data_IF_928876566185
#
_entry.id   IF_928876566185
#
_cell.length_a   1.000
_cell.length_b   1.000
_cell.length_c   1.000
_cell.angle_alpha   90.00
_cell.angle_beta   90.00
_cell.angle_gamma   90.00
#
_symmetry.space_group_name_H-M   'P 1'
#
loop_
_entity.id
_entity.type
_entity.pdbx_description
1 polymer ?
#
# COMPACT_ATOMS: atom_id res chain seq x y z
N UNK A 1 30.42 -37.53 -49.53
CA UNK A 1 30.70 -36.46 -48.48
C UNK A 1 29.26 -35.79 -48.39
N UNK A 2 28.46 -36.10 -47.86
CA UNK A 2 26.91 -35.14 -46.85
C UNK A 2 26.58 -34.89 -45.91
N UNK A 3 27.46 -34.01 -45.31
CA UNK A 3 27.24 -33.12 -43.95
C UNK A 3 25.81 -33.36 -43.39
N UNK A 4 25.94 -34.22 -42.39
CA UNK A 4 24.58 -33.63 -41.80
C UNK A 4 24.79 -32.24 -40.36
N UNK A 5 24.03 -31.32 -41.04
CA UNK A 5 24.03 -30.53 -40.00
C UNK A 5 22.98 -31.33 -38.83
N UNK A 6 23.25 -31.31 -37.83
CA UNK A 6 22.29 -31.65 -36.69
C UNK A 6 22.18 -30.44 -35.94
N UNK A 7 20.88 -29.84 -36.31
CA UNK A 7 20.24 -28.26 -35.75
C UNK A 7 19.99 -29.18 -34.43
N UNK A 8 20.62 -28.68 -33.53
CA UNK A 8 19.85 -28.40 -31.37
C UNK A 8 18.80 -27.58 -31.34
N UNK A 9 17.45 -27.84 -31.15
CA UNK A 9 16.74 -27.16 -31.19
C UNK A 9 16.60 -26.58 -29.38
N UNK A 10 17.06 -26.17 -28.55
CA UNK A 10 17.17 -25.79 -27.34
C UNK A 10 15.29 -25.35 -26.95
N UNK A 11 14.98 -26.57 -26.50
CA UNK A 11 13.82 -26.19 -25.94
C UNK A 11 13.75 -25.18 -24.63
N UNK A 12 13.61 -23.78 -24.49
CA UNK A 12 13.57 -22.81 -23.35
C UNK A 12 12.21 -23.48 -22.97
N UNK A 13 12.25 -24.24 -21.59
CA UNK A 13 10.88 -24.26 -20.70
C UNK A 13 11.35 -23.19 -20.13
N UNK A 14 9.82 -22.20 -20.78
CA UNK A 14 9.00 -20.88 -19.98
C UNK A 14 8.59 -21.90 -18.58
N UNK A 15 8.93 -21.55 -17.59
CA UNK A 15 8.95 -21.99 -15.90
C UNK A 15 7.41 -20.82 -15.96
N UNK A 16 6.59 -21.14 -16.14
CA UNK A 16 5.17 -20.61 -16.53
C UNK A 16 5.40 -19.85 -14.88
N UNK A 17 5.80 -18.41 -14.84
CA UNK A 17 5.43 -17.49 -14.15
C UNK A 17 4.14 -17.45 -13.71
N UNK A 18 3.25 -17.00 -13.12
CA UNK A 18 1.69 -17.13 -12.85
C UNK A 18 0.98 -15.71 -13.23
N UNK A 19 -0.03 -16.24 -13.89
CA UNK A 19 -1.16 -15.19 -14.31
C UNK A 19 -1.12 -13.78 -13.44
N UNK A 20 -0.23 -13.68 -12.95
CA UNK A 20 -0.13 -11.97 -11.93
C UNK A 20 1.64 -11.87 -12.17
N UNK A 21 2.33 -12.17 -12.80
CA UNK A 21 3.64 -12.01 -12.70
C UNK A 21 3.84 -10.84 -13.63
N UNK A 22 4.52 -9.59 -13.18
CA UNK A 22 4.64 -8.11 -14.04
C UNK A 22 6.14 -8.88 -15.41
N UNK A 23 5.82 -7.68 -16.51
CA UNK A 23 6.60 -7.80 -17.56
C UNK A 23 8.22 -7.59 -17.07
N UNK A 24 8.78 -7.57 -15.62
CA UNK A 24 10.10 -7.74 -15.03
C UNK A 24 10.68 -8.87 -14.73
N UNK A 25 9.68 -9.56 -14.63
CA UNK A 25 10.46 -10.53 -13.97
C UNK A 25 11.44 -11.15 -15.35
N UNK A 26 12.20 -12.40 -14.65
CA UNK A 26 13.16 -12.59 -15.58
C UNK A 26 14.62 -11.70 -15.72
N UNK A 27 14.40 -10.18 -15.18
CA UNK A 27 15.28 -9.35 -15.88
C UNK A 27 16.05 -9.05 -14.86
N UNK A 28 17.39 -8.48 -15.26
CA UNK A 28 18.24 -7.75 -14.10
C UNK A 28 17.25 -6.95 -13.57
N UNK A 29 17.10 -6.42 -11.96
CA UNK A 29 16.53 -5.50 -11.31
C UNK A 29 17.69 -4.25 -11.24
N UNK A 30 17.12 -2.96 -11.26
CA UNK A 30 17.50 -1.91 -10.98
C UNK A 30 17.98 -2.25 -9.40
N UNK A 31 19.08 -1.61 -8.69
CA UNK A 31 19.49 -1.51 -7.90
C UNK A 31 18.71 -0.82 -6.43
N UNK A 32 18.50 -0.93 -5.26
CA UNK A 32 17.79 -0.36 -4.40
C UNK A 32 18.43 1.11 -3.94
N UNK A 33 17.54 1.87 -3.28
CA UNK A 33 18.23 3.36 -3.17
C UNK A 33 17.29 4.44 -3.46
N UNK A 34 17.61 5.81 -3.54
CA UNK A 34 17.19 6.76 -3.85
C UNK A 34 17.09 6.65 -5.63
N UNK A 35 16.07 6.84 -6.24
CA UNK A 35 15.85 6.81 -7.36
C UNK A 35 15.06 8.92 -7.74
N UNK A 36 15.38 8.72 -9.11
CA UNK A 36 14.58 9.85 -9.48
C UNK A 36 13.84 10.09 -10.89
N UNK A 37 12.73 10.91 -11.00
CA UNK A 37 12.01 10.66 -12.20
C UNK A 37 11.06 11.62 -12.12
N UNK A 38 10.99 12.42 -13.58
CA UNK A 38 10.23 13.41 -14.49
C UNK A 38 8.94 13.17 -14.39
N UNK A 39 7.89 14.05 -12.82
CA UNK A 39 6.40 13.97 -13.56
C UNK A 39 5.96 15.29 -13.64
N UNK A 40 5.33 15.44 -14.52
CA UNK A 40 4.26 16.60 -14.34
C UNK A 40 5.69 18.02 -14.74
N UNK A 41 6.99 17.52 -14.94
CA UNK A 41 7.89 18.55 -15.69
C UNK A 41 8.54 18.76 -14.08
N UNK A 42 8.42 17.89 -12.83
CA UNK A 42 9.19 18.60 -11.69
C UNK A 42 9.92 17.02 -11.42
N UNK A 43 11.62 17.13 -11.18
CA UNK A 43 11.98 15.97 -10.91
C UNK A 43 11.74 15.82 -9.35
N UNK A 44 11.00 14.24 -9.15
CA UNK A 44 10.78 13.57 -8.31
C UNK A 44 11.85 12.55 -7.66
N UNK A 45 12.10 12.11 -6.65
CA UNK A 45 12.39 11.35 -5.60
C UNK A 45 11.81 10.60 -4.78
N UNK A 46 12.22 9.34 -5.19
CA UNK A 46 11.48 8.26 -4.29
C UNK A 46 12.26 7.59 -3.55
N UNK A 47 12.33 6.58 -2.71
CA UNK A 47 13.02 5.25 -2.21
C UNK A 47 12.90 3.68 -2.64
N UNK A 48 13.36 3.17 -3.41
CA UNK A 48 13.28 1.79 -4.03
C UNK A 48 14.15 0.84 -2.77
N UNK A 49 13.19 0.29 -2.32
CA UNK A 49 13.90 -0.86 -1.23
C UNK A 49 13.48 -2.51 -1.92
N UNK A 50 14.40 -3.03 -2.17
CA UNK A 50 14.29 -4.73 -3.00
C UNK A 50 14.68 -5.44 -1.32
N UNK A 51 14.40 -6.49 -0.99
CA UNK A 51 14.24 -7.68 -0.09
C UNK A 51 16.21 -8.05 -0.71
N UNK A 52 16.47 -8.29 0.59
CA UNK A 52 18.13 -8.90 0.62
C UNK A 52 18.25 -9.71 -0.38
N UNK A 53 17.49 -10.68 -0.27
CA UNK A 53 17.63 -11.95 -1.41
C UNK A 53 16.84 -12.01 -2.40
N UNK A 54 17.00 -10.75 -3.03
CA UNK A 54 15.66 -10.71 -4.51
C UNK A 54 16.02 -11.53 -5.45
N UNK A 55 14.51 -12.63 -5.74
CA UNK A 55 14.70 -13.32 -6.62
C UNK A 55 13.98 -12.68 -7.79
N UNK A 56 14.72 -12.58 -8.77
CA UNK A 56 14.05 -11.90 -9.87
C UNK A 56 12.68 -13.14 -11.09
N UNK A 57 12.77 -13.94 -10.42
CA UNK A 57 12.30 -14.98 -10.83
C UNK A 57 11.00 -15.45 -10.10
N UNK A 58 10.74 -14.59 -9.22
CA UNK A 58 9.59 -15.21 -8.10
C UNK A 58 8.77 -13.84 -8.06
N UNK A 59 7.91 -13.73 -8.19
CA UNK A 59 6.81 -12.33 -7.66
C UNK A 59 6.65 -11.73 -6.61
N UNK A 60 7.36 -10.84 -6.40
CA UNK A 60 6.96 -10.41 -4.68
C UNK A 60 6.03 -9.45 -4.36
N UNK A 61 5.61 -9.07 -3.43
CA UNK A 61 4.97 -7.97 -3.35
C UNK A 61 5.49 -6.69 -3.57
N UNK A 62 4.34 -5.75 -3.67
CA UNK A 62 5.16 -4.38 -3.52
C UNK A 62 4.04 -3.41 -2.55
N UNK A 63 4.65 -2.55 -1.38
CA UNK A 63 4.04 -1.77 -0.59
C UNK A 63 5.08 -0.35 -0.90
N UNK A 64 3.68 0.80 -1.43
CA UNK A 64 4.06 1.93 -1.27
C UNK A 64 4.14 2.71 -0.22
N UNK A 65 4.77 3.12 0.72
CA UNK A 65 4.91 3.90 2.27
C UNK A 65 4.86 5.69 1.98
N UNK A 66 3.79 6.18 2.56
CA UNK A 66 4.08 7.68 1.89
C UNK A 66 4.04 8.27 3.41
N UNK A 67 4.83 9.59 3.14
CA UNK A 67 5.24 10.04 4.57
C UNK A 67 4.39 10.79 5.12
N UNK A 68 4.21 11.66 6.30
CA UNK A 68 3.81 12.60 7.06
C UNK A 68 4.00 13.77 6.75
N UNK A 69 3.36 15.12 6.71
CA UNK A 69 3.28 16.48 6.56
C UNK A 69 4.90 16.74 7.45
N UNK A 70 5.72 17.45 6.49
CA UNK A 70 6.81 17.20 7.40
C UNK A 70 7.97 16.42 7.35
N UNK A 71 7.59 15.06 6.64
CA UNK A 71 8.40 14.07 6.82
C UNK A 71 9.04 13.71 5.38
N UNK A 72 9.56 13.17 5.27
CA UNK A 72 10.37 12.64 3.62
C UNK A 72 10.60 11.24 3.55
N UNK A 73 10.19 10.60 2.54
CA UNK A 73 10.84 9.23 1.85
C UNK A 73 12.01 8.66 2.64
N UNK A 74 13.02 9.36 3.34
CA UNK A 74 14.14 8.29 4.65
C UNK A 74 13.43 8.12 5.87
N UNK A 75 12.64 8.84 6.26
CA UNK A 75 11.85 8.88 7.40
C UNK A 75 11.04 7.72 7.57
N UNK A 76 10.56 7.55 6.41
CA UNK A 76 9.69 5.77 5.86
C UNK A 76 10.15 4.72 6.24
N UNK A 77 11.50 4.89 5.12
CA UNK A 77 12.84 3.95 5.34
C UNK A 77 13.20 3.34 6.88
N UNK A 78 13.49 4.43 7.52
CA UNK A 78 13.59 4.60 8.91
C UNK A 78 12.91 3.77 9.81
N UNK A 79 11.63 4.25 9.36
CA UNK A 79 10.72 3.58 10.07
C UNK A 79 10.36 2.01 9.86
N UNK A 80 10.60 1.63 8.59
CA UNK A 80 11.07 0.30 8.54
C UNK A 80 9.54 0.24 7.61
N UNK A 81 9.10 1.77 6.83
CA UNK A 81 7.60 1.38 6.29
C UNK A 81 6.28 1.21 7.17
N UNK A 82 6.08 1.79 8.40
CA UNK A 82 5.48 1.52 9.52
C UNK A 82 5.71 0.38 9.70
N UNK A 83 6.46 -0.10 10.20
CA UNK A 83 6.81 -1.31 10.59
C UNK A 83 6.99 -2.43 10.01
N UNK A 84 6.54 -2.48 8.73
CA UNK A 84 6.19 -3.61 7.56
C UNK A 84 7.05 -4.16 7.05
N UNK A 85 8.67 -3.68 7.65
CA UNK A 85 9.31 -4.49 6.65
C UNK A 85 9.89 -5.56 7.39
N UNK A 86 10.20 -5.54 8.83
CA UNK A 86 10.19 -6.46 9.79
C UNK A 86 9.31 -7.54 9.83
N UNK A 87 8.34 -7.13 9.38
CA UNK A 87 6.92 -8.89 9.19
C UNK A 87 7.11 -9.12 7.23
N UNK A 88 7.59 -8.62 6.74
CA UNK A 88 7.57 -9.12 5.52
C UNK A 88 8.75 -10.26 4.81
N UNK A 89 10.02 -9.53 5.75
CA UNK A 89 11.12 -10.51 5.03
C UNK A 89 11.61 -10.08 4.03
N UNK A 90 11.79 -11.38 2.90
CA UNK A 90 12.16 -11.33 1.87
C UNK A 90 10.97 -11.37 1.01
N UNK A 91 10.47 -11.41 1.25
CA UNK A 91 8.84 -11.55 0.48
C UNK A 91 8.42 -10.32 -0.64
N UNK A 92 8.86 -8.73 -0.15
CA UNK A 92 8.32 -7.69 -0.64
C UNK A 92 9.29 -6.63 -1.08
N UNK A 93 9.11 -5.69 -1.93
CA UNK A 93 9.41 -4.73 -2.35
C UNK A 93 9.13 -3.76 -1.70
N UNK A 94 9.34 -2.85 -1.65
CA UNK A 94 9.11 -1.09 -0.87
C UNK A 94 9.66 -0.16 -1.50
N UNK A 95 8.27 0.91 -1.89
CA UNK A 95 8.59 2.26 -2.59
C UNK A 95 8.08 3.23 -1.57
N UNK A 96 8.90 4.19 -0.74
CA UNK A 96 9.01 5.48 -0.30
C UNK A 96 9.43 6.35 -1.01
N UNK A 97 7.80 7.18 -1.13
CA UNK A 97 7.97 8.63 -2.33
C UNK A 97 8.34 9.68 -1.55
N UNK A 98 8.66 10.63 -2.16
CA UNK A 98 9.11 11.78 -1.82
C UNK A 98 8.36 12.80 -2.09
N UNK A 99 7.43 13.13 -1.19
CA UNK A 99 6.22 14.54 -1.72
C UNK A 99 6.59 15.95 -1.84
N UNK A 100 6.32 16.81 -2.41
CA UNK A 100 6.20 18.08 -3.01
C UNK A 100 6.00 18.47 -1.19
N UNK A 101 6.61 19.79 -1.04
CA UNK A 101 6.94 20.53 -0.06
C UNK A 101 6.96 19.99 1.13
N UNK A 102 7.35 18.59 1.39
CA UNK A 102 7.20 18.00 2.60
C UNK A 102 5.82 17.19 2.91
N UNK A 103 4.54 17.29 1.84
CA UNK A 103 3.34 16.81 2.11
C UNK A 103 2.93 16.42 0.62
N UNK A 104 1.35 16.45 0.52
CA UNK A 104 0.53 15.38 -0.18
C UNK A 104 -0.56 16.34 -0.32
N UNK A 105 -0.47 17.64 -1.23
CA UNK A 105 -1.59 18.36 -2.23
C UNK A 105 -2.17 17.86 -2.74
N UNK A 106 -1.45 17.15 -3.66
CA UNK A 106 -1.63 16.56 -4.65
C UNK A 106 -2.77 17.37 -6.15
N UNK A 107 -1.87 18.83 -6.11
CA UNK A 107 -3.08 19.52 -7.27
C UNK A 107 -2.85 18.80 -8.42
N UNK A 108 -3.96 19.06 -8.70
CA UNK A 108 -4.48 18.39 -10.52
C UNK A 108 -4.49 17.12 -10.46
N UNK A 109 -4.14 16.24 -9.32
CA UNK A 109 -3.69 15.05 -9.07
C UNK A 109 -2.08 14.43 -9.53
N UNK A 110 -1.48 14.96 -9.11
CA UNK A 110 0.16 15.24 -9.72
C UNK A 110 0.92 13.85 -8.91
N UNK A 111 0.31 13.86 -7.36
CA UNK A 111 0.83 12.79 -6.83
C UNK A 111 0.49 11.69 -6.50
N UNK A 112 -0.63 11.33 -7.83
CA UNK A 112 -1.55 10.53 -8.41
C UNK A 112 -0.21 9.98 -9.37
N UNK A 113 -0.27 10.52 -10.37
CA UNK A 113 0.46 10.37 -11.63
C UNK A 113 2.39 10.21 -11.01
N UNK A 114 2.70 10.36 -9.88
CA UNK A 114 3.94 10.14 -9.57
C UNK A 114 3.94 8.64 -9.26
N UNK A 115 2.71 8.57 -7.86
CA UNK A 115 2.51 6.94 -7.66
C UNK A 115 2.63 6.34 -9.20
N UNK A 116 1.42 6.53 -9.92
CA UNK A 116 1.52 5.48 -11.37
C UNK A 116 2.71 5.32 -12.15
N UNK A 117 3.57 6.20 -12.27
CA UNK A 117 5.26 6.22 -12.97
C UNK A 117 6.09 5.36 -12.04
N UNK A 118 5.93 5.28 -10.53
CA UNK A 118 6.56 4.71 -9.70
C UNK A 118 6.15 2.96 -9.98
N UNK A 119 4.82 2.83 -9.98
CA UNK A 119 4.13 1.44 -10.47
C UNK A 119 4.48 0.89 -11.61
N UNK A 120 3.98 1.51 -12.47
CA UNK A 120 4.56 1.59 -13.91
C UNK A 120 6.13 1.06 -14.31
N UNK A 121 7.25 1.90 -13.62
CA UNK A 121 8.54 1.61 -13.50
C UNK A 121 8.60 -0.34 -12.69
N UNK A 122 7.67 0.11 -11.74
CA UNK A 122 8.37 -1.74 -11.01
C UNK A 122 7.62 -2.75 -11.74
N UNK A 123 6.40 -2.55 -12.35
CA UNK A 123 5.84 -3.49 -13.06
C UNK A 123 7.00 -3.95 -14.85
N UNK A 124 7.29 -2.92 -14.70
CA UNK A 124 8.43 -3.36 -16.53
C UNK A 124 10.05 -3.38 -16.26
N UNK A 125 10.12 -3.31 -14.62
CA UNK A 125 11.80 -3.82 -14.10
C UNK A 125 12.13 -4.57 -13.27
N UNK A 126 10.88 -4.67 -12.31
CA UNK A 126 10.82 -5.57 -10.90
C UNK A 126 9.97 -7.03 -11.03
N UNK A 127 10.37 -7.98 -10.91
CA UNK A 127 9.36 -8.89 -10.91
C UNK A 127 8.72 -8.75 -9.87
N UNK A 128 7.11 -8.44 -9.71
CA UNK A 128 6.22 -7.95 -9.01
C UNK A 128 4.93 -8.81 -9.24
N UNK A 129 4.21 -9.32 -8.24
CA UNK A 129 2.81 -9.94 -8.49
C UNK A 129 1.67 -8.72 -8.64
N UNK A 130 1.45 -8.23 -9.17
CA UNK A 130 0.48 -7.01 -10.17
C UNK A 130 -0.87 -7.26 -9.42
N UNK A 131 -1.39 -8.36 -8.73
CA UNK A 131 -2.19 -8.73 -8.04
C UNK A 131 -2.13 -8.42 -5.85
N UNK A 132 -0.75 -8.50 -5.94
CA UNK A 132 -0.13 -8.00 -4.43
C UNK A 132 0.25 -6.50 -4.39
N UNK A 133 -0.04 -5.10 -4.47
CA UNK A 133 0.40 -4.10 -4.65
C UNK A 133 -0.41 -3.54 -3.50
N UNK A 134 0.09 -2.86 -2.70
CA UNK A 134 -0.54 -1.92 -1.56
C UNK A 134 0.10 -0.81 -1.36
N UNK A 135 -0.43 0.13 -0.44
CA UNK A 135 -0.63 1.45 0.14
C UNK A 135 -0.46 1.53 1.47
N UNK A 136 0.19 2.28 2.10
CA UNK A 136 0.23 3.28 3.58
C UNK A 136 0.70 4.20 3.58
N UNK A 137 0.22 5.05 4.81
CA UNK A 137 0.29 6.20 5.16
C UNK A 137 0.17 6.57 6.46
N UNK A 138 0.98 7.59 7.02
CA UNK A 138 0.65 8.09 8.44
C UNK A 138 -0.19 10.00 8.15
N UNK A 139 -1.00 10.15 8.72
CA UNK A 139 -1.81 12.02 8.66
C UNK A 139 -1.85 12.01 7.07
N UNK A 140 -1.00 12.85 6.94
CA UNK A 140 -0.54 13.34 5.49
C UNK A 140 -0.40 12.21 4.60
N UNK A 141 0.43 11.69 5.03
CA UNK A 141 0.42 10.36 3.90
C UNK A 141 -0.45 9.28 3.91
N UNK A 142 -1.38 9.05 4.85
CA UNK A 142 -2.88 8.29 5.20
C UNK A 142 -3.65 8.72 4.81
N UNK A 143 -4.04 10.51 4.04
CA UNK A 143 -4.50 10.99 3.09
C UNK A 143 -4.15 10.56 1.93
N UNK A 144 -2.60 10.86 1.53
CA UNK A 144 -2.34 9.92 0.35
C UNK A 144 -2.88 8.78 -0.10
N UNK A 145 -2.25 7.63 0.83
CA UNK A 145 -2.79 6.34 0.51
C UNK A 145 -4.63 6.26 0.73
N UNK A 146 -5.75 7.10 1.17
CA UNK A 146 -6.71 6.67 1.16
C UNK A 146 -6.70 7.89 -0.82
N UNK A 147 -6.00 8.43 -1.14
CA UNK A 147 -6.43 8.86 -2.76
C UNK A 147 -6.18 8.48 -3.48
N UNK A 148 -5.02 7.56 -3.27
CA UNK A 148 -4.45 6.03 -3.93
C UNK A 148 -5.81 4.93 -4.00
N UNK A 149 -6.50 4.89 -2.73
CA UNK A 149 -7.72 3.71 -2.97
C UNK A 149 -8.60 3.98 -4.02
N UNK A 150 -8.71 5.31 -3.65
CA UNK A 150 -10.31 6.25 -4.85
C UNK A 150 -9.80 6.06 -6.26
N UNK A 151 -8.26 6.83 -6.65
CA UNK A 151 -7.86 6.87 -7.69
C UNK A 151 -7.47 5.82 -8.64
N UNK A 152 -6.74 4.36 -8.10
CA UNK A 152 -6.59 3.13 -8.19
C UNK A 152 -6.99 2.09 -7.80
N UNK A 153 -8.80 1.84 -7.51
CA UNK A 153 -8.96 0.87 -7.09
C UNK A 153 -8.55 -0.28 -8.08
N UNK A 154 -8.19 -0.38 -9.19
CA UNK A 154 -7.45 -1.78 -9.67
C UNK A 154 -6.19 -2.16 -9.89
N UNK A 155 -5.83 -0.98 -9.51
CA UNK A 155 -4.30 -1.93 -9.53
C UNK A 155 -3.34 -2.42 -8.05
N UNK A 156 -4.53 -0.95 -6.99
CA UNK A 156 -3.97 -1.47 -5.49
C UNK A 156 -4.79 -2.21 -4.62
N UNK A 157 -4.43 -4.00 -4.50
CA UNK A 157 -5.09 -5.03 -3.60
C UNK A 157 -5.93 -4.36 -2.46
N UNK A 158 -5.15 -3.79 -1.79
CA UNK A 158 -5.59 -2.92 -0.51
C UNK A 158 -5.00 -1.79 -0.44
N UNK A 159 -5.43 -0.95 0.29
CA UNK A 159 -4.68 0.18 1.41
C UNK A 159 -4.96 0.30 2.75
N UNK A 160 -4.09 0.66 3.46
CA UNK A 160 -4.11 0.93 5.13
C UNK A 160 -3.73 2.00 5.12
N UNK A 161 -4.52 2.83 6.06
CA UNK A 161 -4.60 4.40 6.60
C UNK A 161 -4.49 4.24 8.05
N UNK A 162 -3.49 5.08 8.53
CA UNK A 162 -3.19 5.50 9.87
C UNK A 162 -3.37 7.15 10.09
N UNK A 163 -4.17 7.32 11.35
CA UNK A 163 -4.93 8.59 11.22
C UNK A 163 -4.54 9.50 10.26
N UNK A 164 -5.53 9.16 9.21
CA UNK A 164 -5.80 10.02 7.98
C UNK A 164 -7.04 10.53 7.97
N UNK A 165 -6.85 11.79 7.18
CA UNK A 165 -8.58 12.30 5.95
C UNK A 165 -8.54 12.85 5.19
N UNK A 166 -9.31 13.65 4.71
CA UNK A 166 -9.30 13.83 3.19
C UNK A 166 -9.12 15.19 2.98
N UNK A 167 -7.63 14.78 2.74
CA UNK A 167 -6.70 15.84 2.41
C UNK A 167 -6.12 16.23 1.29
N UNK A 168 -6.12 14.91 0.43
CA UNK A 168 -5.30 14.74 -1.16
C UNK A 168 -6.18 14.43 -2.25
N UNK A 169 -7.65 14.73 -1.55
CA UNK A 169 -8.78 14.45 -2.79
C UNK A 169 -8.60 12.70 -2.99
N UNK A 170 -9.87 12.55 -3.76
CA UNK A 170 -10.20 11.68 -3.77
C UNK A 170 -10.99 11.05 -5.19
N UNK A 171 -10.49 11.68 -6.04
CA UNK A 171 -10.75 11.10 -7.68
C UNK A 171 -11.26 9.66 -8.03
N UNK A 172 -11.99 9.68 -8.80
CA UNK A 172 -12.89 8.35 -8.99
C UNK A 172 -13.60 7.53 -7.75
N UNK A 173 -13.17 7.75 -6.34
CA UNK A 173 -13.48 7.08 -5.55
C UNK A 173 -14.78 5.78 -5.90
N UNK A 174 -15.43 5.48 -6.08
CA UNK A 174 -16.59 4.94 -6.45
C UNK A 174 -16.39 3.35 -6.98
N UNK A 175 -15.43 3.12 -7.21
CA UNK A 175 -15.17 1.70 -7.26
C UNK A 175 -14.35 0.89 -5.59
N UNK A 176 -15.08 -0.19 -5.87
CA UNK A 176 -14.66 -0.91 -4.88
C UNK A 176 -13.34 -0.89 -4.23
N UNK A 177 -12.05 -1.36 -3.04
CA UNK A 177 -11.14 -0.99 -2.55
C UNK A 177 -11.14 -2.03 -1.52
N UNK A 178 -10.15 -2.91 -1.16
CA UNK A 178 -9.81 -3.45 0.35
C UNK A 178 -9.58 -2.32 1.17
N UNK A 179 -9.96 -1.52 2.19
CA UNK A 179 -10.04 -0.66 3.06
C UNK A 179 -10.00 -0.70 4.41
N UNK A 180 -8.46 -0.50 4.98
CA UNK A 180 -8.00 -0.70 6.76
C UNK A 180 -7.95 0.67 6.54
N UNK A 181 -8.42 1.05 8.27
CA UNK A 181 -8.45 2.47 8.81
C UNK A 181 -8.15 2.21 10.15
N UNK A 182 -7.09 2.70 10.36
CA UNK A 182 -6.32 3.12 11.81
C UNK A 182 -6.81 4.58 12.26
N UNK A 183 -6.98 4.46 13.71
CA UNK A 183 -7.41 6.09 14.21
C UNK A 183 -7.54 5.90 15.31
N UNK A 184 -7.02 6.82 16.01
CA UNK A 184 -6.86 7.62 17.32
C UNK A 184 -8.51 8.24 18.04
N UNK A 185 -9.26 8.25 19.29
CA UNK A 185 -10.01 8.80 19.46
C UNK A 185 -9.61 9.95 20.66
N UNK A 186 -8.15 10.20 20.51
CA UNK A 186 -7.95 11.51 21.49
C UNK A 186 -6.90 11.91 20.50
N UNK A 187 -7.09 11.88 19.01
CA UNK A 187 -6.46 12.66 17.82
C UNK A 187 -7.14 14.26 18.14
N UNK A 188 -5.67 14.96 18.34
CA UNK A 188 -6.20 16.55 18.78
C UNK A 188 -5.78 16.89 16.84
N UNK A 189 -5.28 16.66 16.30
CA UNK A 189 -4.31 17.13 15.03
C UNK A 189 -5.50 17.10 13.62
N UNK A 190 -6.24 15.56 13.78
CA UNK A 190 -6.92 14.82 12.57
C UNK A 190 -7.87 14.18 13.63
N UNK A 191 -9.10 14.69 13.94
CA UNK A 191 -10.27 13.85 14.79
C UNK A 191 -10.99 12.75 14.26
N UNK A 192 -10.93 11.76 15.09
CA UNK A 192 -11.21 10.64 14.86
C UNK A 192 -13.01 10.77 13.55
N UNK A 193 -13.63 11.78 14.20
CA UNK A 193 -15.09 11.54 13.44
C UNK A 193 -14.07 12.11 11.25
N UNK A 194 -13.17 12.81 11.33
CA UNK A 194 -12.23 12.76 9.88
C UNK A 194 -12.24 11.80 9.56
N UNK A 195 -11.61 10.36 10.16
CA UNK A 195 -11.24 9.15 9.80
C UNK A 195 -12.83 8.11 9.72
N UNK A 196 -13.60 8.29 10.63
CA UNK A 196 -14.83 7.86 10.13
C UNK A 196 -15.55 8.55 9.00
N UNK A 197 -15.57 9.07 8.67
CA UNK A 197 -15.94 9.94 6.95
C UNK A 197 -15.35 9.18 6.51
N UNK A 198 -14.15 9.17 6.39
CA UNK A 198 -13.38 8.14 5.16
C UNK A 198 -13.60 6.45 5.39
N UNK A 199 -13.41 5.89 6.52
CA UNK A 199 -14.67 4.63 6.47
C UNK A 199 -15.78 4.70 5.94
N UNK A 200 -16.84 5.36 6.91
CA UNK A 200 -18.42 5.36 6.11
C UNK A 200 -18.71 5.34 4.19
N UNK A 201 -17.83 6.11 3.62
CA UNK A 201 -17.42 5.80 2.36
C UNK A 201 -16.86 4.92 1.52
N UNK A 202 -15.94 4.34 2.47
CA UNK A 202 -16.05 2.59 2.28
C UNK A 202 -16.61 1.96 2.77
N UNK A 203 -17.62 2.24 3.57
CA UNK A 203 -19.17 0.70 4.02
C UNK A 203 -20.07 1.19 2.87
N UNK A 204 -19.68 2.36 2.05
CA UNK A 204 -21.27 2.19 1.31
C UNK A 204 -20.43 1.71 -0.19
N UNK A 205 -19.25 2.46 -0.53
CA UNK A 205 -18.68 2.20 -1.99
C UNK A 205 -18.00 0.51 -1.99
N UNK A 206 -17.91 -0.12 -0.32
CA UNK A 206 -17.76 -1.73 -0.88
C UNK A 206 -19.26 -2.33 -0.68
N UNK A 207 -20.29 -2.03 -0.43
CA UNK A 207 -21.85 -2.33 -0.13
C UNK A 207 -21.36 -3.49 1.11
N UNK A 208 -21.24 -2.88 2.76
CA UNK A 208 -21.18 -3.26 3.92
C UNK A 208 -22.43 -3.30 4.66
N UNK A 209 -22.29 -4.17 5.33
CA UNK A 209 -23.75 -4.03 6.67
C UNK A 209 -23.06 -2.96 7.46
N UNK A 210 -24.12 -1.80 7.89
CA UNK A 210 -23.79 -0.99 8.86
C UNK A 210 -23.09 -1.91 10.10
N UNK A 211 -22.68 -1.40 10.97
CA UNK A 211 -22.24 -2.14 12.18
C UNK A 211 -22.30 -0.59 13.18
N UNK A 212 -22.72 -0.68 14.77
CA UNK A 212 -22.40 -0.07 15.91
C UNK A 212 -20.96 -0.16 16.32
N UNK A 213 -20.10 0.88 16.24
CA UNK A 213 -18.59 0.81 16.62
C UNK A 213 -18.40 1.78 17.54
N UNK A 214 -17.80 1.20 18.69
CA UNK A 214 -17.47 1.40 20.28
C UNK A 214 -16.26 2.01 19.63
N UNK A 215 -15.75 3.20 19.42
CA UNK A 215 -13.83 3.24 19.71
C UNK A 215 -14.04 3.67 20.98
N UNK A 216 -12.48 3.32 21.62
CA UNK A 216 -12.01 3.68 23.26
C UNK A 216 -12.22 5.06 23.20
N UNK A 217 -12.73 5.00 24.47
CA UNK A 217 -12.41 6.16 25.28
C UNK A 217 -11.05 7.02 24.82
N UNK A 218 -10.72 8.37 24.72
CA UNK A 218 -9.31 9.15 24.74
C UNK A 218 -8.60 8.86 26.05
N UNK A 219 -7.86 7.99 25.82
CA UNK A 219 -6.57 7.80 26.81
C UNK A 219 -6.39 6.07 26.99
N UNK A 220 -7.17 5.44 26.81
CA UNK A 220 -7.90 3.92 26.97
C UNK A 220 -6.60 3.12 26.21
N UNK A 221 -5.81 2.57 26.72
CA UNK A 221 -4.53 1.63 26.62
C UNK A 221 -4.97 0.59 25.44
N UNK A 222 -6.09 0.03 25.09
CA UNK A 222 -6.46 -0.79 24.41
C UNK A 222 -7.16 -0.25 22.48
N UNK A 223 -7.45 -1.14 21.75
CA UNK A 223 -7.57 -0.83 20.74
C UNK A 223 -9.21 -1.38 20.13
N UNK A 224 -9.53 -1.31 19.40
CA UNK A 224 -11.50 -2.02 18.85
C UNK A 224 -11.11 -2.53 17.50
N UNK A 225 -11.10 -3.27 16.72
CA UNK A 225 -11.05 -3.67 15.76
C UNK A 225 -12.48 -3.72 14.90
N UNK A 226 -13.08 -3.83 14.08
CA UNK A 226 -13.96 -3.33 13.42
C UNK A 226 -14.03 -4.52 11.96
N UNK A 227 -14.18 -5.32 11.58
CA UNK A 227 -14.27 -6.34 10.29
C UNK A 227 -15.67 -5.73 9.98
N UNK A 228 -15.84 -5.22 8.87
CA UNK A 228 -17.18 -5.36 7.93
C UNK A 228 -17.76 -6.20 7.28
N UNK A 229 -18.67 -6.97 7.32
CA UNK A 229 -19.44 -7.57 6.25
C UNK A 229 -19.57 -6.86 5.09
N UNK A 230 -19.24 -7.06 3.69
CA UNK A 230 -19.02 -6.26 2.85
C UNK A 230 -19.76 -7.39 1.60
N UNK A 231 -20.73 -7.12 0.34
CA UNK A 231 -20.72 -7.74 -0.43
C UNK A 231 -19.24 -7.30 -1.83
N UNK A 232 -18.49 -6.71 -1.70
CA UNK A 232 -17.57 -6.35 -2.48
C UNK A 232 -16.29 -6.41 -2.33
N UNK A 233 -15.73 -5.64 -1.49
CA UNK A 233 -14.23 -5.68 -0.79
C UNK A 233 -14.59 -5.59 0.33
N UNK A 234 -13.36 -5.84 1.24
CA UNK A 234 -13.57 -6.25 3.04
C UNK A 234 -12.92 -4.55 3.49
N UNK A 235 -13.78 -4.10 4.20
CA UNK A 235 -13.26 -2.81 5.30
C UNK A 235 -13.46 -2.97 6.43
N UNK A 236 -12.28 -2.58 7.19
CA UNK A 236 -11.86 -2.72 8.70
C UNK A 236 -11.62 -1.47 8.81
N UNK A 237 -11.93 -1.03 10.33
CA UNK A 237 -11.74 0.42 10.74
C UNK A 237 -11.54 -0.28 12.22
N UNK A 238 -10.26 -0.23 12.98
CA UNK A 238 -9.32 0.25 14.10
C UNK A 238 -9.53 1.40 14.84
N UNK A 239 -10.37 1.41 15.82
CA UNK A 239 -10.01 2.55 16.93
C UNK A 239 -9.02 2.74 18.28
N UNK A 240 -8.17 3.38 18.64
CA UNK A 240 -7.60 3.44 19.98
C UNK A 240 -7.71 3.94 20.65
N UNK A 241 -7.20 4.57 21.45
CA UNK A 241 -7.46 5.54 22.68
C UNK A 241 -6.16 6.55 22.31
N UNK A 242 -5.01 6.45 21.99
CA UNK A 242 -4.10 7.19 21.37
C UNK A 242 -4.47 8.45 20.91
N UNK A 243 -3.65 8.82 20.47
CA UNK A 243 -3.39 10.56 19.94
C UNK A 243 -2.99 10.41 18.45
N UNK A 244 -2.67 11.70 17.95
CA UNK A 244 -2.01 11.67 16.42
C UNK A 244 -0.74 10.83 16.06
N UNK A 245 -0.54 9.56 15.99
CA UNK A 245 0.49 8.71 16.17
C UNK A 245 0.52 8.02 15.26
N UNK A 246 2.17 7.49 14.46
CA UNK A 246 1.82 6.56 13.41
C UNK A 246 1.93 5.13 13.69
N UNK A 247 2.60 5.08 15.00
CA UNK A 247 2.99 3.67 15.89
C UNK A 247 1.98 3.37 16.84
N UNK A 248 0.64 3.36 16.78
CA UNK A 248 -0.44 3.33 18.10
C UNK A 248 0.21 2.27 18.63
N UNK A 249 -0.31 2.24 20.19
CA UNK A 249 -0.05 1.02 20.49
C UNK A 249 -0.97 0.62 21.55
N UNK A 250 -1.27 -0.75 21.99
CA UNK A 250 -1.74 -1.11 23.04
C UNK A 250 -1.64 -2.20 24.06
N UNK A 251 -1.78 -1.98 25.39
CA UNK A 251 -0.76 -2.88 26.33
C UNK A 251 0.30 -2.85 26.11
N UNK A 252 1.17 -1.75 25.82
CA UNK A 252 2.68 -0.51 25.54
C UNK A 252 3.04 -1.73 24.31
N UNK A 253 2.22 -2.57 23.17
CA UNK A 253 3.50 -3.18 21.76
C UNK A 253 2.48 -2.20 20.94
N UNK A 254 3.08 -2.31 20.00
CA UNK A 254 2.78 -1.50 18.86
C UNK A 254 1.79 -2.81 18.01
N UNK A 255 0.53 -2.08 17.51
CA UNK A 255 -0.38 -3.21 16.49
C UNK A 255 -0.26 -2.86 15.03
N UNK A 256 -0.51 -1.29 15.19
CA UNK A 256 -0.55 -1.27 13.48
C UNK A 256 -0.11 -2.12 12.61
N UNK A 257 1.50 -2.29 12.48
CA UNK A 257 2.00 -3.05 11.68
C UNK A 257 1.57 -4.35 11.60
N UNK A 258 1.12 -5.08 12.32
CA UNK A 258 0.75 -6.20 12.75
C UNK A 258 -0.90 -6.42 12.23
N UNK A 259 -1.60 -5.42 12.54
CA UNK A 259 -2.62 -5.20 11.60
C UNK A 259 -3.07 -4.77 10.39
N UNK A 260 -1.99 -4.07 9.69
CA UNK A 260 -1.77 -3.90 8.43
C UNK A 260 -1.31 -4.92 7.57
N UNK A 261 -0.33 -5.78 8.08
CA UNK A 261 0.20 -6.88 7.50
C UNK A 261 -1.07 -8.32 7.26
N UNK A 262 -1.69 -8.00 8.29
CA UNK A 262 -2.49 -9.11 8.29
C UNK A 262 -3.69 -8.79 7.35
N UNK A 263 -4.08 -7.48 7.22
CA UNK A 263 -5.12 -6.89 6.23
C UNK A 263 -4.42 -7.17 4.89
N UNK A 264 -3.37 -6.92 4.63
CA UNK A 264 -2.24 -7.32 3.42
C UNK A 264 -2.60 -8.86 2.66
N UNK A 265 -2.74 -9.55 3.47
CA UNK A 265 -2.31 -10.99 3.42
C UNK A 265 -4.04 -11.12 3.26
N UNK A 266 -4.92 -11.06 3.85
CA UNK A 266 -6.41 -10.91 3.76
C UNK A 266 -6.82 -11.00 2.18
N UNK A 267 -6.47 -9.85 2.39
CA UNK A 267 -6.78 -9.09 0.75
C UNK A 267 -6.38 -9.54 -0.66
N UNK A 268 -5.21 -10.07 -0.24
CA UNK A 268 -4.17 -10.81 -1.51
C UNK A 268 -5.18 -12.09 -1.36
N UNK A 269 -5.28 -12.72 -0.70
CA UNK A 269 -6.12 -14.04 -0.74
C UNK A 269 -7.68 -13.92 -1.44
N UNK A 270 -8.05 -12.77 -1.62
CA UNK A 270 -9.63 -12.95 -1.42
C UNK A 270 -9.79 -12.61 -3.30
N UNK A 271 -8.68 -11.74 -3.89
CA UNK A 271 -8.90 -11.82 -5.29
C UNK A 271 -8.64 -12.70 -6.21
N UNK A 272 -7.69 -14.34 -5.41
CA UNK A 272 -7.63 -15.10 -5.88
C UNK A 272 -9.29 -15.98 -6.11
N UNK A 273 -9.53 -16.37 -4.93
CA UNK A 273 -11.02 -16.91 -4.87
C UNK A 273 -12.46 -16.34 -5.67
N UNK A 274 -12.59 -14.76 -6.57
CA UNK A 274 -13.30 -14.62 -7.52
C UNK A 274 -13.73 -14.86 -8.90
N UNK A 275 -12.91 -15.53 -8.77
CA UNK A 275 -12.85 -16.14 -10.05
C UNK A 275 -12.64 -17.98 -10.79
N UNK A 276 -13.70 -18.53 -9.64
CA UNK A 276 -13.96 -19.74 -9.64
C UNK A 276 -15.33 -19.71 -10.21
#
# INVERSE_FOLDING_TARGET
MKSLLTLTLALFASAGLGDAASAGCGKQPPSSGVKTMQVNGKNREYTLQLPNNYQNNKPHRLVFGYHWLSGNMGNVVQGGYYGLRNLAGDSTIFIAPNGLNAGWANQGGEDITFTDQMLAFAKQNLCIDEKQVFATGFSYGGAMSHSVACSRPNDFAAVAVISGALLSGCNGGNTPVSYLHIHGSADNVLSIQQGRQLRDKWIGTNGCQQKQVNDPSPGAQNYVKTSYTCSRKPVTWIGHGGGHVADPTANGQKFAPGETWSFFNAAAGTSAKLRC
#
